data_IF_107767606026
#
_entry.id   IF_107767606026
#
_cell.length_a   1.000
_cell.length_b   1.000
_cell.length_c   1.000
_cell.angle_alpha   90.00
_cell.angle_beta   90.00
_cell.angle_gamma   90.00
#
_symmetry.space_group_name_H-M   'P 1'
#
loop_
_entity.id
_entity.type
_entity.pdbx_description
1 polymer ?
#
# COMPACT_ATOMS: atom_id res chain seq x y z
N UNK A 1 -9.67 -36.17 50.58
CA UNK A 1 -8.86 -35.54 51.81
C UNK A 1 -7.59 -35.03 52.03
N UNK A 2 -6.57 -34.39 52.00
CA UNK A 2 -6.74 -33.05 52.86
C UNK A 2 -6.42 -31.90 51.65
N UNK A 3 -6.96 -30.78 51.99
CA UNK A 3 -6.93 -29.47 52.97
C UNK A 3 -6.19 -28.98 53.12
N UNK A 4 -5.90 -27.31 53.61
CA UNK A 4 -4.71 -26.59 53.15
C UNK A 4 -4.33 -26.05 54.73
N UNK A 5 -3.51 -25.42 55.23
CA UNK A 5 -3.43 -23.82 55.29
C UNK A 5 -2.10 -23.13 54.90
N UNK A 6 -2.78 -21.57 54.54
CA UNK A 6 -2.79 -20.05 54.67
C UNK A 6 -0.88 -19.61 54.88
N UNK A 7 -0.45 -18.38 54.04
CA UNK A 7 -0.51 -17.33 54.92
C UNK A 7 -0.13 -16.48 53.74
N UNK A 8 -0.40 -15.12 53.96
CA UNK A 8 -0.60 -13.15 53.67
C UNK A 8 1.04 -12.94 53.39
N UNK A 9 0.95 -12.08 52.71
CA UNK A 9 1.62 -10.67 53.16
C UNK A 9 2.26 -9.75 51.37
N UNK A 10 1.74 -8.27 51.15
CA UNK A 10 2.13 -7.55 50.64
C UNK A 10 3.63 -7.36 50.15
N UNK A 11 3.76 -6.59 49.11
CA UNK A 11 4.74 -6.16 48.13
C UNK A 11 6.33 -5.60 48.88
N UNK A 12 7.61 -6.02 48.55
CA UNK A 12 8.54 -5.12 49.04
C UNK A 12 9.11 -4.42 48.09
N UNK A 13 9.07 -3.06 48.19
CA UNK A 13 9.45 -2.18 47.19
C UNK A 13 11.22 -2.15 47.15
N UNK A 14 12.06 -2.64 45.65
CA UNK A 14 13.34 -1.81 45.75
C UNK A 14 13.40 -1.06 44.55
N UNK A 15 12.90 0.16 44.39
CA UNK A 15 14.09 1.13 43.54
C UNK A 15 15.62 1.53 43.92
N UNK A 16 16.38 1.01 43.64
CA UNK A 16 17.36 1.34 44.49
C UNK A 16 18.75 1.72 43.02
N UNK A 17 18.15 2.55 41.85
CA UNK A 17 19.83 2.68 41.40
C UNK A 17 19.10 4.29 40.95
N UNK A 18 19.58 5.36 41.86
CA UNK A 18 20.10 7.00 41.63
C UNK A 18 20.43 7.72 42.79
N UNK A 19 21.65 7.01 43.26
CA UNK A 19 22.21 7.74 44.33
C UNK A 19 23.79 7.55 43.99
N UNK A 20 24.41 8.66 43.12
CA UNK A 20 25.79 8.79 43.57
C UNK A 20 26.26 9.98 42.45
N UNK A 21 26.12 10.99 43.35
CA UNK A 21 26.82 12.65 42.82
C UNK A 21 28.04 12.51 43.82
N UNK A 22 28.84 13.12 43.56
CA UNK A 22 29.98 14.55 44.09
C UNK A 22 31.36 13.69 44.29
N UNK A 23 32.31 14.03 43.39
CA UNK A 23 33.93 14.85 44.09
C UNK A 23 34.83 13.49 43.13
N UNK A 24 35.61 13.86 42.50
CA UNK A 24 36.10 15.18 41.97
C UNK A 24 37.36 15.22 41.01
N UNK A 25 37.52 16.01 39.77
CA UNK A 25 38.55 15.88 39.20
C UNK A 25 38.57 16.33 37.75
N UNK A 26 38.55 17.48 36.68
CA UNK A 26 39.05 17.61 35.49
C UNK A 26 37.49 18.20 34.79
N UNK A 27 38.28 19.62 34.61
CA UNK A 27 36.99 20.64 33.62
C UNK A 27 37.62 19.70 32.12
N UNK A 28 36.63 18.88 31.40
CA UNK A 28 36.51 19.01 30.19
C UNK A 28 35.44 20.11 29.71
N UNK A 29 35.88 20.27 28.63
CA UNK A 29 34.42 21.44 27.97
C UNK A 29 33.62 20.54 27.41
N UNK A 30 32.24 20.93 27.43
CA UNK A 30 31.33 20.60 26.70
C UNK A 30 31.06 20.38 25.78
N UNK A 31 31.80 19.85 24.68
CA UNK A 31 31.96 19.76 23.60
C UNK A 31 31.02 19.42 22.93
N UNK A 32 30.04 19.38 22.42
CA UNK A 32 28.61 18.98 21.59
C UNK A 32 28.72 17.82 21.51
N UNK A 33 28.08 16.85 22.39
CA UNK A 33 27.64 15.67 22.83
C UNK A 33 26.09 15.80 22.00
N UNK A 34 25.92 15.41 20.60
CA UNK A 34 24.65 15.92 19.96
C UNK A 34 23.72 14.39 20.46
N UNK A 35 22.70 15.08 20.71
CA UNK A 35 21.64 14.32 21.28
C UNK A 35 21.64 13.25 20.19
N UNK A 36 20.92 11.81 21.08
CA UNK A 36 20.62 11.09 20.05
C UNK A 36 19.45 11.13 19.39
N UNK A 37 19.32 10.47 17.89
CA UNK A 37 18.59 11.35 16.84
C UNK A 37 16.97 10.86 17.40
N UNK A 38 16.93 9.60 17.60
CA UNK A 38 15.31 8.78 18.56
C UNK A 38 15.56 8.79 19.48
N UNK A 39 14.32 8.82 20.52
CA UNK A 39 14.20 8.22 21.90
C UNK A 39 13.70 6.83 21.78
N UNK A 40 12.89 6.99 19.99
CA UNK A 40 11.72 5.57 20.12
C UNK A 40 12.78 4.17 19.74
N UNK A 41 14.34 4.07 19.50
CA UNK A 41 14.85 2.91 19.63
C UNK A 41 15.32 2.42 20.58
N UNK A 42 14.84 3.07 21.89
CA UNK A 42 16.02 2.59 23.51
C UNK A 42 14.62 2.01 24.00
N UNK A 43 12.84 2.21 23.71
CA UNK A 43 12.17 1.93 24.52
C UNK A 43 11.57 0.87 23.77
N UNK A 44 11.19 -0.72 24.96
CA UNK A 44 10.88 -1.52 24.20
C UNK A 44 9.02 -1.70 24.24
N UNK A 45 8.45 -2.41 23.18
CA UNK A 45 6.97 -2.25 22.89
C UNK A 45 6.02 -2.57 23.81
N UNK A 46 6.81 -3.66 24.83
CA UNK A 46 5.99 -3.75 25.59
C UNK A 46 5.10 -3.07 27.00
N UNK A 47 6.56 -2.23 27.16
CA UNK A 47 6.43 -0.81 28.08
C UNK A 47 5.60 0.21 27.36
N UNK A 48 5.60 0.20 26.23
CA UNK A 48 4.60 1.33 25.59
C UNK A 48 2.85 1.01 25.44
N UNK A 49 2.87 -0.61 25.32
CA UNK A 49 1.52 -0.72 25.50
C UNK A 49 1.16 -0.65 26.55
N UNK A 50 1.78 -0.44 28.07
CA UNK A 50 1.07 -0.54 29.47
C UNK A 50 0.90 1.03 29.49
N UNK A 51 1.83 1.84 28.80
CA UNK A 51 1.24 3.52 29.17
C UNK A 51 0.18 3.68 28.28
N UNK A 52 -0.05 3.78 27.41
CA UNK A 52 -1.60 3.38 26.59
C UNK A 52 -2.82 3.00 27.53
N UNK A 53 -2.79 1.46 27.56
CA UNK A 53 -3.74 1.29 28.48
C UNK A 53 -3.91 1.98 29.70
N UNK A 54 -2.97 3.02 30.45
CA UNK A 54 -3.20 3.36 31.64
C UNK A 54 -3.90 4.75 31.16
N UNK A 55 -3.49 5.35 29.74
CA UNK A 55 -3.92 6.50 29.59
C UNK A 55 -5.51 6.29 28.57
N UNK A 56 -5.55 5.77 28.03
CA UNK A 56 -6.84 5.07 27.31
C UNK A 56 -7.93 5.94 28.41
N UNK A 57 -8.52 6.44 29.33
CA UNK A 57 -9.70 6.97 29.89
C UNK A 57 -9.76 8.50 29.84
N UNK A 58 -8.04 8.97 29.35
CA UNK A 58 -8.18 10.34 29.59
C UNK A 58 -7.30 10.70 27.87
N UNK A 59 -8.33 11.12 26.90
CA UNK A 59 -8.20 11.51 25.85
C UNK A 59 -6.97 12.22 25.62
N UNK A 60 -7.38 13.21 26.47
CA UNK A 60 -6.61 14.81 25.88
C UNK A 60 -5.17 14.46 27.24
N UNK A 61 -4.94 14.04 27.95
CA UNK A 61 -3.91 13.46 28.35
C UNK A 61 -2.93 12.74 27.44
N UNK A 62 -3.43 11.34 26.57
CA UNK A 62 -3.08 10.88 25.48
C UNK A 62 -2.60 11.40 24.48
N UNK A 63 -3.42 12.43 23.81
CA UNK A 63 -2.93 13.41 22.73
C UNK A 63 -1.80 14.46 22.99
N UNK A 64 -1.79 14.79 24.64
CA UNK A 64 -0.66 15.59 25.02
C UNK A 64 0.38 15.24 25.06
N UNK A 65 0.31 13.78 25.60
CA UNK A 65 1.67 13.01 25.39
C UNK A 65 1.99 12.66 24.38
N UNK A 66 1.60 12.31 23.08
CA UNK A 66 2.04 12.60 21.55
C UNK A 66 3.71 13.45 21.61
N UNK A 67 4.21 13.88 22.45
CA UNK A 67 5.44 14.60 22.30
C UNK A 67 6.35 13.80 22.39
N UNK A 68 6.43 12.53 22.44
CA UNK A 68 7.19 11.73 22.50
C UNK A 68 6.85 10.46 21.43
N UNK A 69 6.53 11.28 20.15
CA UNK A 69 6.69 10.66 19.06
C UNK A 69 5.45 9.54 18.64
N UNK A 70 4.34 8.92 17.81
CA UNK A 70 5.05 8.75 16.52
C UNK A 70 5.99 7.12 16.51
N UNK A 71 5.67 6.50 17.69
CA UNK A 71 6.24 5.51 18.19
C UNK A 71 4.98 4.66 18.70
N UNK A 72 4.89 3.86 17.42
CA UNK A 72 4.49 1.81 17.52
C UNK A 72 4.12 1.01 18.00
N UNK A 73 2.37 1.20 18.20
CA UNK A 73 2.02 0.37 18.73
C UNK A 73 0.79 0.75 17.65
N UNK A 74 0.29 -0.76 17.32
CA UNK A 74 -1.28 -0.62 16.54
C UNK A 74 -2.51 -0.19 17.43
N UNK A 75 -2.71 0.03 18.59
CA UNK A 75 -3.39 0.53 18.88
C UNK A 75 -3.50 2.02 19.23
N UNK A 76 -2.55 2.71 19.12
CA UNK A 76 -2.34 4.53 18.93
C UNK A 76 -2.80 4.55 17.47
N UNK A 77 -2.89 3.88 16.56
CA UNK A 77 -3.18 4.44 15.47
C UNK A 77 -4.71 3.99 15.15
N UNK A 78 -5.37 3.05 16.08
CA UNK A 78 -6.72 3.11 16.08
C UNK A 78 -7.25 4.63 16.38
N UNK A 79 -6.83 5.70 16.97
CA UNK A 79 -7.11 6.13 17.83
C UNK A 79 -6.99 7.97 17.18
N UNK A 80 -6.04 7.76 16.19
CA UNK A 80 -5.67 8.53 15.77
C UNK A 80 -5.77 8.90 14.15
N UNK A 81 -5.96 8.25 13.28
CA UNK A 81 -7.24 7.85 12.32
C UNK A 81 -8.20 7.19 12.45
N UNK A 82 -9.69 7.39 12.17
CA UNK A 82 -10.81 6.80 11.36
C UNK A 82 -10.07 5.65 10.60
N UNK A 83 -9.26 4.83 10.93
CA UNK A 83 -8.83 3.28 10.50
C UNK A 83 -10.27 2.48 11.04
N UNK A 84 -11.04 2.49 9.91
CA UNK A 84 -12.10 1.34 9.70
C UNK A 84 -11.37 -0.53 9.85
N UNK A 85 -11.45 -0.59 10.92
CA UNK A 85 -10.64 -1.84 11.13
C UNK A 85 -11.27 -2.60 11.08
N UNK A 86 -11.65 -3.99 9.74
CA UNK A 86 -12.24 -4.72 9.80
C UNK A 86 -11.20 -5.78 10.19
N UNK A 87 -11.69 -6.94 11.26
CA UNK A 87 -11.15 -7.83 11.75
C UNK A 87 -12.26 -8.77 11.71
N UNK A 88 -11.77 -10.21 10.64
CA UNK A 88 -12.14 -11.32 10.60
C UNK A 88 -11.52 -12.13 11.46
N UNK A 89 -12.64 -13.13 12.01
CA UNK A 89 -11.99 -13.87 13.14
C UNK A 89 -10.97 -15.42 12.56
N UNK A 90 -10.13 -15.17 11.98
CA UNK A 90 -9.11 -16.42 12.13
C UNK A 90 -8.48 -16.55 10.44
N UNK A 91 -9.38 -15.40 9.72
CA UNK A 91 -9.31 -16.21 8.25
C UNK A 91 -8.25 -14.84 7.67
N UNK A 92 -7.19 -15.28 6.94
CA UNK A 92 -6.36 -14.57 6.18
C UNK A 92 -7.37 -13.84 4.82
N UNK A 93 -6.89 -12.43 4.75
CA UNK A 93 -7.24 -11.35 3.87
C UNK A 93 -6.40 -11.48 2.73
N UNK A 94 -7.01 -11.68 1.55
CA UNK A 94 -6.37 -11.91 0.45
C UNK A 94 -6.04 -10.69 -0.17
N UNK A 95 -7.32 -9.77 -0.11
CA UNK A 95 -7.57 -8.11 -0.73
C UNK A 95 -8.43 -7.51 -0.57
N UNK A 96 -8.81 -6.49 -0.71
CA UNK A 96 -9.74 -5.85 0.27
C UNK A 96 -10.28 -4.46 -1.19
N UNK A 97 -11.30 -4.14 -1.03
CA UNK A 97 -11.71 -2.64 -1.53
C UNK A 97 -12.56 -1.81 -0.34
N UNK A 98 -12.17 -0.52 -0.35
CA UNK A 98 -13.59 0.30 0.06
C UNK A 98 -14.05 0.92 -0.54
N UNK A 99 -15.77 1.19 -0.35
CA UNK A 99 -16.79 2.11 -0.83
C UNK A 99 -17.58 3.11 0.03
N UNK A 100 -18.01 3.73 -0.40
CA UNK A 100 -18.56 5.13 1.03
C UNK A 100 -19.03 4.19 2.11
N UNK A 101 -19.63 3.72 1.50
CA UNK A 101 -20.76 2.59 2.72
C UNK A 101 -20.05 1.52 3.76
N UNK A 102 -19.28 0.86 2.98
CA UNK A 102 -18.76 -0.60 3.60
C UNK A 102 -17.48 -0.58 3.33
N UNK A 103 -16.95 -1.13 4.09
CA UNK A 103 -15.66 -2.27 3.63
C UNK A 103 -15.48 -3.49 2.85
N UNK A 104 -15.03 -3.53 1.96
CA UNK A 104 -15.00 -4.97 1.22
C UNK A 104 -13.98 -5.92 1.37
N UNK A 105 -14.00 -7.05 1.72
CA UNK A 105 -12.79 -7.80 1.76
C UNK A 105 -12.95 -9.32 1.45
N UNK A 106 -11.54 -9.77 0.58
CA UNK A 106 -11.80 -10.89 0.45
C UNK A 106 -10.78 -12.10 1.37
N UNK A 107 -11.52 -13.01 1.84
CA UNK A 107 -10.83 -14.31 2.02
C UNK A 107 -10.73 -15.72 1.50
N UNK A 108 -9.95 -16.76 1.59
CA UNK A 108 -10.09 -17.56 0.85
C UNK A 108 -11.31 -18.39 0.69
N UNK A 109 -12.48 -18.18 1.39
CA UNK A 109 -13.83 -18.73 1.32
C UNK A 109 -14.97 -17.73 0.65
N UNK A 110 -14.73 -16.57 0.37
CA UNK A 110 -15.39 -15.76 -0.11
C UNK A 110 -15.08 -14.36 -0.48
N UNK A 111 -16.03 -13.75 -0.75
CA UNK A 111 -16.11 -11.81 -0.47
C UNK A 111 -17.09 -11.46 0.90
N UNK A 112 -16.32 -11.06 1.86
CA UNK A 112 -17.16 -9.72 2.92
C UNK A 112 -17.27 -8.47 2.35
N UNK A 113 -18.15 -7.98 3.83
CA UNK A 113 -18.53 -7.13 3.69
C UNK A 113 -18.97 -6.66 5.32
N UNK A 114 -18.82 -5.44 5.69
CA UNK A 114 -18.80 -5.21 7.40
C UNK A 114 -20.45 -5.28 7.54
N UNK A 115 -21.02 -5.16 6.04
CA UNK A 115 -22.86 -4.70 6.56
C UNK A 115 -23.40 -5.98 6.25
N UNK A 116 -23.12 -7.37 6.25
CA UNK A 116 -23.72 -8.18 5.27
C UNK A 116 -23.27 -9.37 6.15
N UNK A 117 -24.38 -10.11 6.70
CA UNK A 117 -24.32 -11.37 7.89
C UNK A 117 -23.59 -12.75 6.69
N UNK A 118 -23.92 -12.86 5.40
CA UNK A 118 -23.28 -13.99 4.83
C UNK A 118 -22.10 -13.54 3.73
N UNK A 119 -21.54 -14.40 3.42
CA UNK A 119 -19.81 -13.62 2.41
C UNK A 119 -21.12 -14.28 0.80
N UNK A 120 -20.62 -13.28 -0.49
CA UNK A 120 -20.55 -13.42 -1.34
C UNK A 120 -19.68 -15.33 -1.82
N UNK A 121 -20.31 -16.05 -2.45
CA UNK A 121 -19.58 -16.87 -2.82
C UNK A 121 -18.65 -17.05 -3.83
N UNK A 122 -17.52 -16.20 -3.99
CA UNK A 122 -16.66 -16.36 -4.74
C UNK A 122 -15.38 -16.12 -4.11
N UNK A 123 -14.36 -17.26 -4.57
CA UNK A 123 -12.91 -17.72 -3.80
C UNK A 123 -11.67 -17.19 -4.93
N UNK A 124 -11.07 -17.40 -4.08
CA UNK A 124 -9.73 -17.58 -4.56
C UNK A 124 -9.32 -15.79 -5.12
N UNK A 125 -10.08 -14.96 -5.00
CA UNK A 125 -10.14 -13.53 -5.19
C UNK A 125 -8.98 -13.02 -4.98
N UNK A 126 -8.11 -12.67 -6.02
CA UNK A 126 -6.41 -11.93 -5.22
C UNK A 126 -6.40 -10.66 -5.81
N UNK A 127 -7.21 -9.42 -6.85
CA UNK A 127 -7.57 -8.58 -6.58
C UNK A 127 -8.95 -8.07 -7.12
N UNK A 128 -8.82 -7.12 -6.23
CA UNK A 128 -10.20 -6.19 -6.34
C UNK A 128 -10.93 -4.52 -6.69
N UNK A 129 -12.01 -4.03 -7.09
CA UNK A 129 -11.83 -2.46 -7.21
C UNK A 129 -12.96 -1.86 -7.26
N UNK A 130 -13.49 -1.06 -6.68
CA UNK A 130 -15.35 -0.60 -7.10
C UNK A 130 -15.81 0.79 -7.56
N UNK A 131 -16.27 0.55 -8.74
CA UNK A 131 -16.69 1.71 -9.23
C UNK A 131 -17.99 2.31 -8.81
N UNK A 132 -18.24 2.44 -7.89
CA UNK A 132 -19.31 3.33 -7.18
C UNK A 132 -19.92 4.47 -7.80
N UNK A 133 -19.34 5.28 -8.73
CA UNK A 133 -20.70 5.92 -9.82
C UNK A 133 -21.15 5.36 -10.88
N UNK A 134 -20.39 4.13 -11.42
CA UNK A 134 -21.20 3.54 -12.86
C UNK A 134 -22.29 1.78 -11.89
N UNK A 135 -21.70 1.51 -10.70
CA UNK A 135 -22.68 0.56 -10.40
C UNK A 135 -21.44 -0.79 -10.14
N UNK A 136 -20.03 -0.78 -10.43
CA UNK A 136 -19.36 -2.01 -10.92
C UNK A 136 -18.85 -2.28 -10.30
N UNK A 137 -18.95 -3.68 -9.78
CA UNK A 137 -17.59 -4.67 -9.12
C UNK A 137 -16.62 -5.31 -10.00
N UNK A 138 -15.54 -4.86 -10.01
CA UNK A 138 -14.38 -5.97 -11.08
C UNK A 138 -13.49 -6.67 -10.07
N UNK A 139 -13.20 -8.13 -10.40
CA UNK A 139 -12.64 -8.35 -9.64
C UNK A 139 -11.66 -9.86 -10.34
N UNK A 140 -10.84 -10.18 -9.63
CA UNK A 140 -9.96 -11.78 -9.82
C UNK A 140 -10.03 -12.55 -9.41
N UNK A 141 -10.62 -13.49 -10.19
CA UNK A 141 -11.13 -14.51 -9.23
C UNK A 141 -10.56 -15.52 -9.91
N UNK A 142 -9.38 -16.61 -9.27
CA UNK A 142 -9.32 -17.84 -9.39
C UNK A 142 -8.56 -17.59 -10.87
N UNK A 143 -7.43 -16.64 -11.31
CA UNK A 143 -6.97 -16.08 -12.19
C UNK A 143 -8.19 -15.83 -13.48
N UNK A 144 -8.83 -15.27 -13.23
CA UNK A 144 -10.33 -14.78 -14.42
C UNK A 144 -10.92 -13.36 -13.82
N UNK A 145 -10.50 -12.63 -14.72
CA UNK A 145 -11.20 -11.60 -14.48
C UNK A 145 -12.45 -11.12 -15.16
N UNK A 146 -13.28 -10.55 -13.84
CA UNK A 146 -14.83 -10.75 -13.86
C UNK A 146 -15.40 -9.62 -13.22
N UNK A 147 -16.76 -8.91 -13.62
CA UNK A 147 -16.86 -8.03 -13.41
C UNK A 147 -18.55 -8.55 -13.19
N UNK A 148 -19.33 -7.45 -11.94
CA UNK A 148 -20.63 -7.54 -11.65
C UNK A 148 -21.15 -6.41 -11.46
N UNK A 149 -22.25 -6.34 -10.89
CA UNK A 149 -22.90 -5.05 -10.41
C UNK A 149 -22.92 -4.82 -8.72
N UNK A 150 -22.07 -3.72 -8.44
CA UNK A 150 -22.06 -3.27 -7.06
C UNK A 150 -23.10 -3.62 -6.14
N UNK A 151 -24.19 -3.83 -6.90
CA UNK A 151 -25.51 -4.03 -5.80
C UNK A 151 -25.21 -5.27 -5.80
N UNK A 152 -24.97 -6.61 -6.19
CA UNK A 152 -25.08 -7.39 -6.50
C UNK A 152 -24.30 -8.50 -5.37
N UNK A 153 -23.56 -7.61 -4.96
CA UNK A 153 -22.96 -7.63 -3.10
C UNK A 153 -23.42 -7.01 -1.95
N UNK A 154 -25.01 -6.25 -2.07
CA UNK A 154 -25.16 -5.79 -0.78
C UNK A 154 -25.98 -7.12 -0.42
N UNK A 155 -26.60 -5.99 1.21
CA UNK A 155 -27.10 -7.34 2.14
C UNK A 155 -28.29 -7.28 1.14
N UNK A 156 -28.94 -9.18 1.65
CA UNK A 156 -29.99 -9.35 1.23
C UNK A 156 -30.00 -9.79 -0.87
N UNK A 157 -29.26 -9.17 -1.20
CA UNK A 157 -28.78 -9.76 -2.62
C UNK A 157 -28.69 -11.13 -2.95
N UNK A 158 -28.66 -11.95 -3.74
CA UNK A 158 -28.69 -13.23 -4.07
C UNK A 158 -27.47 -13.62 -5.43
N UNK A 159 -26.08 -13.75 -4.87
CA UNK A 159 -25.42 -14.17 -6.40
C UNK A 159 -25.39 -14.91 -7.87
N UNK A 160 -26.64 -14.49 -7.70
CA UNK A 160 -27.19 -15.29 -9.21
C UNK A 160 -26.05 -15.26 -10.30
N UNK A 161 -25.74 -16.42 -10.65
CA UNK A 161 -24.54 -16.85 -12.42
C UNK A 161 -25.05 -16.16 -13.65
N UNK A 162 -26.15 -14.73 -13.35
CA UNK A 162 -26.61 -13.83 -14.22
C UNK A 162 -25.88 -12.61 -14.22
N UNK A 163 -25.58 -12.26 -12.97
CA UNK A 163 -24.72 -11.27 -12.45
C UNK A 163 -23.25 -10.97 -13.10
N UNK A 164 -22.39 -12.21 -12.80
CA UNK A 164 -21.69 -12.18 -12.84
C UNK A 164 -20.78 -12.64 -14.27
N UNK A 165 -20.45 -11.64 -15.02
CA UNK A 165 -19.36 -11.60 -16.25
C UNK A 165 -18.03 -12.03 -17.00
N UNK A 166 -17.68 -12.95 -16.88
CA UNK A 166 -16.10 -14.09 -16.83
C UNK A 166 -15.48 -12.80 -18.41
N UNK A 167 -15.34 -12.20 -18.25
CA UNK A 167 -14.34 -11.06 -19.66
C UNK A 167 -13.23 -11.71 -19.61
N UNK A 168 -11.91 -11.85 -18.70
CA UNK A 168 -10.66 -12.67 -19.25
C UNK A 168 -10.15 -13.92 -18.17
N UNK A 169 -10.01 -14.53 -19.50
CA UNK A 169 -9.24 -15.78 -18.25
C UNK A 169 -7.11 -15.92 -18.39
N UNK A 170 -6.61 -16.54 -17.39
CA UNK A 170 -5.45 -15.58 -17.26
C UNK A 170 -4.85 -14.70 -17.01
N UNK A 171 -5.28 -13.84 -16.14
CA UNK A 171 -4.83 -12.66 -16.24
C UNK A 171 -3.99 -11.91 -14.71
N UNK A 172 -3.07 -11.64 -14.42
CA UNK A 172 -2.20 -11.43 -13.88
C UNK A 172 -3.18 -10.49 -12.79
N UNK A 173 -3.16 -9.52 -13.25
CA UNK A 173 -3.11 -8.12 -12.59
C UNK A 173 -4.25 -6.94 -13.75
N UNK A 174 -5.32 -6.39 -13.32
CA UNK A 174 -5.96 -4.86 -13.68
C UNK A 174 -5.68 -3.94 -12.81
N UNK A 175 -5.88 -2.69 -13.76
CA UNK A 175 -5.59 -1.38 -13.12
C UNK A 175 -6.55 -0.45 -13.69
N UNK A 176 -7.66 0.65 -13.08
CA UNK A 176 -8.33 1.31 -13.47
C UNK A 176 -7.72 2.89 -13.87
N UNK A 177 -8.48 3.21 -14.37
CA UNK A 177 -8.22 5.30 -14.97
C UNK A 177 -9.38 5.56 -15.06
N UNK A 178 -9.77 6.64 -14.25
CA UNK A 178 -10.80 7.71 -14.18
C UNK A 178 -10.45 8.64 -14.76
N UNK A 179 -11.77 9.05 -15.69
CA UNK A 179 -11.48 10.76 -16.47
C UNK A 179 -13.07 10.78 -16.56
N UNK A 180 -12.93 12.60 -16.87
CA UNK A 180 -14.64 12.72 -17.00
C UNK A 180 -14.81 12.46 -18.22
N UNK A 181 -13.81 11.44 -18.84
CA UNK A 181 -15.27 10.99 -20.52
C UNK A 181 -15.40 9.33 -19.77
N UNK A 182 -14.91 8.96 -18.74
CA UNK A 182 -15.37 7.76 -17.92
C UNK A 182 -14.58 6.96 -17.96
N UNK A 183 -14.42 5.89 -17.25
CA UNK A 183 -13.57 4.78 -17.01
C UNK A 183 -12.61 3.97 -17.83
N UNK A 184 -11.71 3.55 -17.61
CA UNK A 184 -10.71 2.69 -18.31
C UNK A 184 -10.22 1.62 -17.43
N UNK A 185 -10.27 0.37 -17.76
CA UNK A 185 -9.66 -0.98 -17.44
C UNK A 185 -8.15 -1.51 -18.18
N UNK A 186 -7.62 -1.69 -17.80
CA UNK A 186 -6.71 -2.55 -18.47
C UNK A 186 -6.27 -3.63 -17.90
N UNK A 187 -6.04 -4.61 -18.49
CA UNK A 187 -6.06 -6.14 -18.05
C UNK A 187 -5.01 -6.66 -18.31
N UNK A 188 -3.99 -6.79 -17.69
CA UNK A 188 -2.67 -7.49 -17.96
C UNK A 188 -2.62 -9.15 -17.60
N UNK A 189 -2.20 -9.52 -18.91
CA UNK A 189 -2.08 -11.05 -19.06
C UNK A 189 -0.50 -11.38 -19.71
N UNK A 190 0.48 -11.98 -18.51
CA UNK A 190 1.80 -12.06 -18.37
C UNK A 190 2.49 -13.42 -18.93
N UNK A 191 3.28 -13.64 -19.19
CA UNK A 191 4.24 -15.22 -19.21
C UNK A 191 5.84 -15.10 -19.39
N UNK A 192 6.78 -15.67 -19.43
CA UNK A 192 7.89 -15.51 -19.32
C UNK A 192 8.66 -14.86 -20.55
N UNK A 193 7.64 -15.31 -21.49
CA UNK A 193 7.98 -14.50 -22.85
C UNK A 193 7.33 -13.40 -22.97
N UNK A 194 6.59 -13.14 -22.67
CA UNK A 194 5.55 -12.05 -23.18
C UNK A 194 4.01 -11.78 -22.47
N UNK A 195 3.90 -10.36 -23.00
CA UNK A 195 2.74 -9.85 -22.28
C UNK A 195 1.51 -9.25 -23.29
N UNK A 196 0.46 -9.51 -22.79
CA UNK A 196 -0.97 -8.86 -23.60
C UNK A 196 -1.28 -8.20 -22.33
N UNK A 197 -1.74 -7.10 -23.19
CA UNK A 197 -2.29 -5.82 -22.55
C UNK A 197 -3.62 -5.77 -23.34
N UNK A 198 -5.23 -5.84 -22.23
CA UNK A 198 -6.13 -4.86 -23.11
C UNK A 198 -6.75 -4.46 -22.10
N UNK A 199 -7.27 -2.88 -23.13
CA UNK A 199 -7.86 -1.99 -22.61
C UNK A 199 -9.31 -1.93 -22.82
N UNK A 200 -10.39 -1.84 -21.59
CA UNK A 200 -11.47 -1.78 -21.93
C UNK A 200 -11.99 -0.44 -21.36
N UNK A 201 -13.00 0.14 -21.96
CA UNK A 201 -14.11 0.96 -21.69
C UNK A 201 -14.96 0.98 -21.23
N UNK A 202 -15.38 1.63 -20.45
CA UNK A 202 -16.73 1.21 -19.25
C UNK A 202 -17.73 1.86 -19.97
N UNK A 203 -19.28 0.92 -20.36
CA UNK A 203 -20.21 1.37 -20.98
C UNK A 203 -21.12 1.92 -19.88
N UNK A 204 -21.93 2.72 -20.09
CA UNK A 204 -23.17 3.23 -19.06
C UNK A 204 -23.94 2.01 -18.68
N UNK A 205 -24.52 0.85 -19.45
CA UNK A 205 -24.82 -0.30 -19.16
C UNK A 205 -23.84 -1.53 -18.24
N UNK A 206 -23.04 -0.57 -17.93
CA UNK A 206 -21.49 -1.88 -16.69
C UNK A 206 -21.09 -2.83 -18.06
N UNK A 207 -21.10 -2.74 -19.21
CA UNK A 207 -20.42 -3.27 -20.19
C UNK A 207 -18.85 -2.88 -19.98
N UNK A 208 -18.53 -3.83 -20.55
CA UNK A 208 -16.02 -3.93 -20.77
C UNK A 208 -16.61 -4.05 -22.73
N UNK A 209 -16.24 -2.76 -22.63
CA UNK A 209 -16.24 -2.90 -24.13
C UNK A 209 -14.18 -2.82 -24.41
N UNK A 210 -14.25 -3.59 -25.19
CA UNK A 210 -12.83 -4.09 -25.79
C UNK A 210 -12.28 -3.20 -26.43
N UNK A 211 -11.56 -1.70 -26.33
CA UNK A 211 -10.93 -0.48 -27.09
C UNK A 211 -9.68 -0.79 -27.71
N UNK A 212 -8.63 -1.64 -27.03
CA UNK A 212 -7.66 -2.10 -27.32
C UNK A 212 -6.97 -3.04 -27.25
N UNK A 213 -6.34 -4.02 -27.95
CA UNK A 213 -5.37 -4.68 -27.50
C UNK A 213 -4.00 -4.56 -28.38
N UNK A 214 -2.96 -5.32 -27.02
CA UNK A 214 -1.69 -5.58 -27.69
C UNK A 214 -0.78 -6.09 -26.77
N UNK A 215 0.60 -6.43 -27.64
CA UNK A 215 1.29 -7.42 -27.19
C UNK A 215 2.79 -7.06 -27.05
N UNK A 216 3.76 -6.84 -26.08
CA UNK A 216 4.76 -6.63 -25.32
C UNK A 216 5.78 -7.97 -25.98
N UNK A 217 6.80 -8.24 -26.11
CA UNK A 217 7.63 -9.31 -26.31
C UNK A 217 8.75 -9.80 -24.80
N UNK A 218 8.00 -9.19 -23.86
CA UNK A 218 8.74 -9.17 -22.58
C UNK A 218 7.59 -9.84 -21.83
N UNK A 219 8.44 -10.04 -20.18
CA UNK A 219 7.32 -10.63 -19.29
C UNK A 219 7.17 -8.96 -18.61
N UNK A 220 5.86 -8.75 -18.03
CA UNK A 220 5.81 -7.31 -17.45
C UNK A 220 5.95 -7.91 -15.98
N UNK A 221 6.41 -7.53 -15.00
CA UNK A 221 6.77 -7.35 -13.77
C UNK A 221 5.61 -7.33 -12.94
N UNK A 222 5.32 -6.37 -13.18
CA UNK A 222 4.44 -5.35 -12.16
C UNK A 222 2.71 -4.77 -12.98
N UNK A 223 2.23 -4.39 -12.74
CA UNK A 223 0.58 -4.05 -13.68
C UNK A 223 1.15 -2.69 -14.44
N UNK A 224 0.60 -2.98 -15.46
CA UNK A 224 0.65 -1.64 -16.21
C UNK A 224 -0.40 -0.70 -15.90
N UNK A 225 0.23 0.52 -15.69
CA UNK A 225 -0.27 2.14 -14.78
C UNK A 225 -0.71 3.43 -16.29
N UNK A 226 -1.56 3.63 -16.24
CA UNK A 226 -1.91 4.49 -17.05
C UNK A 226 -1.56 5.92 -16.81
N UNK A 227 -1.01 6.53 -17.49
CA UNK A 227 0.19 8.23 -17.61
C UNK A 227 -0.82 8.97 -17.90
N UNK A 228 -1.79 8.29 -18.73
CA UNK A 228 -3.26 9.52 -19.20
C UNK A 228 -4.37 8.78 -20.10
N UNK A 229 -5.40 9.23 -20.68
CA UNK A 229 -6.30 8.32 -20.87
C UNK A 229 -5.85 7.47 -22.01
N UNK A 230 -4.88 7.92 -23.19
CA UNK A 230 -4.27 7.65 -24.72
C UNK A 230 -2.73 6.96 -24.01
N UNK A 231 -2.42 6.77 -22.72
CA UNK A 231 -0.80 6.17 -22.79
C UNK A 231 -0.86 5.19 -21.45
N UNK A 232 -0.49 3.95 -21.22
CA UNK A 232 -0.22 3.23 -20.59
C UNK A 232 1.52 2.80 -20.49
N UNK A 233 2.04 2.76 -18.98
CA UNK A 233 3.13 2.59 -18.97
C UNK A 233 3.33 0.90 -17.77
N UNK A 234 4.20 0.20 -18.72
CA UNK A 234 4.54 -1.36 -18.84
C UNK A 234 5.22 -1.22 -18.01
N UNK A 235 5.77 -1.83 -16.57
CA UNK A 235 6.87 -2.13 -16.36
C UNK A 235 7.95 -3.48 -16.88
N UNK A 236 9.02 -3.48 -17.71
CA UNK A 236 8.80 -4.91 -18.37
C UNK A 236 10.84 -5.63 -17.72
N UNK A 237 10.54 -6.41 -17.50
CA UNK A 237 11.54 -7.24 -17.33
C UNK A 237 13.02 -7.34 -18.37
N UNK A 238 14.36 -6.96 -18.03
CA UNK A 238 15.43 -7.10 -18.77
C UNK A 238 15.62 -5.91 -19.92
N UNK A 239 14.48 -5.00 -19.88
CA UNK A 239 14.54 -3.16 -21.10
C UNK A 239 15.74 -2.72 -19.94
N UNK A 240 16.62 -2.11 -20.41
CA UNK A 240 17.26 -1.33 -19.94
C UNK A 240 16.86 0.24 -19.03
N UNK A 241 15.67 0.46 -19.36
CA UNK A 241 14.91 1.82 -18.91
C UNK A 241 14.23 1.35 -18.12
N UNK A 242 13.48 -0.13 -18.11
CA UNK A 242 12.19 -0.48 -16.93
C UNK A 242 10.67 -0.61 -17.39
N UNK A 243 11.06 0.64 -18.23
CA UNK A 243 9.37 0.96 -18.28
C UNK A 243 9.27 1.47 -19.60
N UNK A 244 8.27 0.65 -20.46
CA UNK A 244 7.75 1.04 -21.39
C UNK A 244 6.15 1.74 -21.57
N UNK A 245 6.41 2.83 -22.27
CA UNK A 245 5.75 3.10 -22.39
C UNK A 245 4.54 3.23 -24.13
N UNK A 246 3.20 3.16 -24.14
CA UNK A 246 2.64 2.18 -25.32
C UNK A 246 1.59 3.58 -25.10
N UNK A 247 1.72 4.38 -26.68
CA UNK A 247 0.66 5.15 -26.87
C UNK A 247 -0.91 4.63 -27.19
N UNK A 248 -1.82 4.75 -26.96
CA UNK A 248 -3.10 3.29 -27.20
C UNK A 248 -3.60 4.12 -28.19
N UNK A 249 -3.32 5.29 -29.08
CA UNK A 249 -4.07 5.57 -30.57
C UNK A 249 -3.25 4.81 -31.48
N UNK A 250 -1.81 5.17 -31.43
CA UNK A 250 -0.78 4.74 -32.57
C UNK A 250 -0.52 3.15 -32.56
N UNK A 251 -0.64 2.22 -31.05
CA UNK A 251 0.36 1.20 -30.64
C UNK A 251 1.09 1.46 -30.27
N UNK A 252 2.23 2.89 -30.85
CA UNK A 252 3.44 2.95 -30.62
C UNK A 252 4.29 2.74 -29.33
N UNK A 253 5.08 1.97 -29.53
CA UNK A 253 5.81 2.18 -27.81
C UNK A 253 7.50 2.95 -27.60
N UNK A 254 7.47 3.04 -26.67
CA UNK A 254 8.58 4.27 -26.62
C UNK A 254 9.04 3.85 -24.58
N UNK A 255 10.16 4.40 -24.75
CA UNK A 255 10.57 4.30 -23.34
C UNK A 255 10.10 5.16 -22.49
N UNK A 256 9.84 5.42 -21.31
CA UNK A 256 9.29 6.68 -20.44
C UNK A 256 10.72 7.17 -20.45
N UNK A 257 11.52 7.03 -19.88
CA UNK A 257 12.60 7.45 -19.79
C UNK A 257 13.62 7.70 -21.10
N UNK A 258 14.18 8.87 -21.06
CA UNK A 258 15.59 9.37 -21.61
C UNK A 258 16.82 8.35 -21.19
N UNK A 259 18.13 8.08 -22.43
CA UNK A 259 19.40 8.16 -21.93
C UNK A 259 20.06 9.17 -21.20
N UNK A 260 19.76 9.82 -20.22
CA UNK A 260 20.63 10.50 -19.41
C UNK A 260 21.30 10.21 -18.28
N UNK A 261 22.79 10.21 -18.61
CA UNK A 261 23.73 9.49 -17.95
C UNK A 261 23.80 9.58 -16.13
N UNK A 262 22.90 10.42 -15.54
CA UNK A 262 22.63 10.83 -14.46
C UNK A 262 21.66 10.03 -13.42
N UNK A 263 20.86 9.05 -14.26
CA UNK A 263 20.19 8.36 -13.72
C UNK A 263 20.62 6.96 -13.64
N UNK A 264 21.33 6.39 -15.24
CA UNK A 264 21.79 5.76 -15.82
C UNK A 264 22.92 5.04 -14.57
N UNK A 265 23.50 6.02 -14.10
CA UNK A 265 24.33 5.52 -12.93
C UNK A 265 23.47 4.87 -11.56
N UNK A 266 22.52 5.74 -11.51
CA UNK A 266 21.81 5.17 -10.58
C UNK A 266 20.73 3.80 -10.25
N UNK A 267 20.72 3.35 -11.85
CA UNK A 267 19.56 2.60 -11.91
C UNK A 267 20.57 1.30 -12.53
N UNK A 268 21.60 1.24 -12.61
CA UNK A 268 22.54 0.38 -13.03
C UNK A 268 22.23 -0.62 -12.24
N UNK A 269 21.40 -2.20 -12.81
CA UNK A 269 20.80 -3.45 -12.28
C UNK A 269 19.62 -2.83 -11.13
N UNK A 270 18.82 -2.02 -11.27
CA UNK A 270 17.38 -1.98 -10.69
C UNK A 270 16.24 -2.45 -11.40
N UNK A 271 15.75 -2.81 -10.90
CA UNK A 271 13.98 -3.07 -11.37
C UNK A 271 13.07 -2.65 -11.27
N UNK A 272 12.29 -1.93 -12.00
CA UNK A 272 11.12 -0.89 -12.49
C UNK A 272 10.27 -1.60 -11.49
N UNK A 273 9.57 -0.67 -10.29
CA UNK A 273 8.61 -1.23 -9.61
C UNK A 273 6.90 -0.70 -9.64
N UNK A 274 7.08 0.98 -9.84
CA UNK A 274 6.08 1.77 -9.91
C UNK A 274 6.61 2.70 -10.38
N UNK A 275 5.46 3.53 -11.02
CA UNK A 275 5.27 4.90 -10.89
C UNK A 275 4.09 5.54 -10.44
N UNK A 276 4.31 7.08 -10.32
CA UNK A 276 2.94 7.55 -9.63
C UNK A 276 2.97 9.35 -10.69
N UNK A 277 1.96 9.81 -11.37
CA UNK A 277 2.32 11.03 -11.51
C UNK A 277 1.92 12.07 -10.39
N UNK A 278 3.02 13.12 -10.55
CA UNK A 278 3.26 14.57 -9.62
C UNK A 278 2.95 15.39 -10.28
N UNK A 279 1.72 16.17 -9.33
CA UNK A 279 1.46 17.82 -10.51
C UNK A 279 1.39 17.12 -12.09
N UNK A 280 0.97 18.26 -12.98
CA UNK A 280 0.97 17.83 -14.22
C UNK A 280 2.01 17.47 -15.20
N UNK A 281 3.22 17.88 -14.73
CA UNK A 281 4.37 17.81 -15.35
C UNK A 281 5.70 17.11 -14.77
N UNK A 282 5.49 16.07 -13.68
CA UNK A 282 6.24 15.33 -13.27
C UNK A 282 5.66 14.01 -12.97
N UNK A 283 6.52 12.87 -13.00
CA UNK A 283 6.37 11.21 -12.93
C UNK A 283 7.45 11.13 -11.78
N UNK A 284 6.67 10.28 -10.52
CA UNK A 284 7.79 9.74 -9.53
C UNK A 284 8.21 8.43 -9.91
N UNK A 285 9.28 8.33 -10.34
CA UNK A 285 9.59 6.64 -10.52
C UNK A 285 10.24 5.65 -9.61
N UNK A 286 9.88 4.76 -9.35
CA UNK A 286 10.38 3.71 -8.16
C UNK A 286 10.87 2.81 -8.76
N UNK A 287 12.22 2.71 -8.58
CA UNK A 287 12.68 0.87 -8.88
C UNK A 287 12.78 0.07 -7.20
N UNK A 288 13.89 -0.34 -7.18
CA UNK A 288 13.79 -1.55 -6.07
C UNK A 288 14.82 -0.90 -5.13
N UNK A 289 15.52 0.15 -5.53
CA UNK A 289 16.89 0.64 -5.16
C UNK A 289 16.14 2.39 -4.80
N UNK A 290 16.11 3.07 -5.37
CA UNK A 290 16.10 4.35 -5.71
C UNK A 290 14.70 4.58 -6.32
N UNK A 291 14.20 6.00 -6.01
CA UNK A 291 13.25 6.70 -6.13
C UNK A 291 13.80 7.97 -7.00
N UNK A 292 13.25 8.20 -7.88
CA UNK A 292 13.22 9.93 -8.37
C UNK A 292 12.09 10.52 -9.33
N UNK A 293 12.58 11.76 -9.31
CA UNK A 293 11.28 12.70 -10.06
C UNK A 293 12.28 12.26 -11.99
N UNK A 294 10.84 12.41 -13.03
CA UNK A 294 10.92 12.76 -14.41
C UNK A 294 9.84 13.38 -14.75
N UNK A 295 10.58 14.51 -15.85
CA UNK A 295 9.81 15.54 -16.61
C UNK A 295 9.40 14.74 -17.89
N UNK A 296 8.14 15.23 -18.77
CA UNK A 296 7.33 14.86 -19.34
C UNK A 296 8.14 14.43 -20.54
N UNK A 297 9.54 15.11 -21.20
CA UNK A 297 10.80 14.24 -21.67
C UNK A 297 11.18 13.07 -21.21
N UNK A 298 11.13 12.87 -19.94
CA UNK A 298 11.69 11.42 -19.35
C UNK A 298 13.24 11.65 -19.16
N UNK A 299 13.73 12.87 -19.44
CA UNK A 299 14.90 13.42 -18.09
C UNK A 299 14.56 13.32 -17.06
N UNK A 300 15.97 13.19 -15.93
CA UNK A 300 15.49 12.73 -14.34
C UNK A 300 15.04 14.88 -14.15
N UNK A 301 14.51 14.94 -13.49
CA UNK A 301 14.16 15.84 -12.65
C UNK A 301 14.81 16.12 -11.15
N UNK A 302 15.12 17.20 -10.47
CA UNK A 302 15.17 17.30 -9.01
C UNK A 302 16.10 16.16 -8.34
N UNK A 303 16.95 16.40 -9.31
CA UNK A 303 18.77 15.76 -9.28
C UNK A 303 18.86 15.67 -7.50
N UNK A 304 18.42 16.88 -6.83
CA UNK A 304 18.59 16.26 -4.60
C UNK A 304 17.13 15.40 -4.74
N UNK A 305 16.56 15.71 -4.91
CA UNK A 305 15.28 14.96 -4.40
C UNK A 305 15.51 13.30 -4.78
N UNK A 306 16.86 12.70 -4.11
CA UNK A 306 16.67 10.95 -4.98
C UNK A 306 16.44 10.12 -3.61
N UNK A 307 15.56 9.74 -3.61
CA UNK A 307 15.24 8.52 -2.54
C UNK A 307 15.99 7.38 -2.44
N UNK A 308 16.68 7.09 -2.06
CA UNK A 308 17.74 5.98 -1.56
C UNK A 308 16.86 4.89 -0.69
N UNK A 309 15.69 3.27 -0.66
CA UNK A 309 15.34 2.87 -0.58
C UNK A 309 16.31 2.13 0.64
N UNK A 310 15.51 2.41 2.04
CA UNK A 310 16.31 1.62 3.41
C UNK A 310 16.51 0.01 3.20
N UNK A 311 15.80 -0.40 2.61
CA UNK A 311 15.32 -1.72 1.89
C UNK A 311 14.57 -1.93 0.94
N UNK A 312 14.80 -3.54 0.28
CA UNK A 312 14.14 -3.69 -1.23
C UNK A 312 12.58 -3.59 -1.03
N UNK A 313 11.90 -3.02 -1.39
CA UNK A 313 10.54 -2.80 -1.40
C UNK A 313 10.01 -3.62 -2.49
N UNK A 314 9.05 -4.46 -2.22
CA UNK A 314 7.61 -5.11 -3.09
C UNK A 314 7.02 -4.88 -3.64
N UNK A 315 6.50 -3.07 -3.01
CA UNK A 315 5.37 -2.60 -3.22
C UNK A 315 5.46 -1.33 -2.93
N UNK A 316 4.87 -0.41 -3.54
CA UNK A 316 4.58 1.10 -3.11
C UNK A 316 3.22 1.88 -3.20
N UNK A 317 2.70 2.33 -2.59
CA UNK A 317 2.03 2.87 -2.41
C UNK A 317 2.11 4.84 -1.84
N UNK A 318 1.76 5.94 -2.81
CA UNK A 318 1.53 6.95 -2.97
C UNK A 318 0.21 7.74 -2.43
N UNK A 319 0.49 8.55 -1.76
CA UNK A 319 -0.60 9.33 -0.69
C UNK A 319 0.22 10.94 -0.65
N UNK A 320 0.15 12.21 -1.82
CA UNK A 320 1.60 13.06 -1.85
C UNK A 320 0.89 13.76 -0.45
N UNK A 321 2.35 14.41 -0.03
CA UNK A 321 3.24 14.24 -0.15
C UNK A 321 3.99 12.70 0.30
N UNK A 322 3.76 11.94 0.74
CA UNK A 322 3.70 10.22 1.80
C UNK A 322 4.22 9.63 0.52
N UNK A 323 5.17 8.62 0.72
CA UNK A 323 5.30 7.51 -0.55
C UNK A 323 5.50 6.17 0.35
N UNK A 324 4.83 5.29 0.39
CA UNK A 324 4.94 4.20 1.19
C UNK A 324 6.13 2.83 0.75
N UNK A 325 6.53 2.34 1.16
CA UNK A 325 7.90 1.82 0.96
C UNK A 325 7.82 -0.07 1.63
N UNK A 326 6.79 -0.55 0.68
CA UNK A 326 6.09 -1.79 1.40
C UNK A 326 7.77 -3.11 1.64
N UNK A 327 8.19 -3.59 2.35
CA UNK A 327 9.39 -4.84 2.18
C UNK A 327 8.95 -5.90 3.55
N UNK A 328 8.85 -7.04 3.63
CA UNK A 328 8.95 -8.11 4.23
C UNK A 328 8.65 -8.01 5.65
N UNK A 329 9.05 -7.41 6.16
CA UNK A 329 8.75 -6.95 8.17
C UNK A 329 8.69 -5.95 7.96
N UNK A 330 8.71 -4.61 7.30
CA UNK A 330 9.22 -2.88 7.21
C UNK A 330 7.95 -2.57 6.15
N UNK A 331 7.09 -1.32 6.87
CA UNK A 331 6.95 -0.37 5.90
C UNK A 331 7.69 0.88 6.09
N UNK A 332 8.10 1.73 5.00
CA UNK A 332 9.13 2.75 5.17
C UNK A 332 8.02 4.18 4.82
N UNK A 333 7.64 4.88 5.83
CA UNK A 333 7.07 6.26 5.09
C UNK A 333 8.07 7.43 4.81
N UNK A 334 8.05 7.86 3.40
CA UNK A 334 8.99 8.77 3.14
C UNK A 334 8.36 10.09 2.35
N UNK A 335 8.97 11.21 3.20
CA UNK A 335 8.38 12.39 2.32
C UNK A 335 8.79 12.83 0.80
N UNK A 336 8.15 12.58 -0.15
CA UNK A 336 9.11 12.68 -1.03
C UNK A 336 9.29 14.23 -1.84
N UNK A 337 8.84 15.28 -1.29
CA UNK A 337 9.59 16.28 -1.17
C UNK A 337 10.68 16.73 -0.64
N UNK A 338 11.20 15.96 0.63
CA UNK A 338 12.17 16.24 1.08
C UNK A 338 13.26 15.14 1.14
N UNK A 339 12.84 13.73 0.39
CA UNK A 339 13.65 12.73 0.35
C UNK A 339 13.81 12.09 1.87
N UNK A 340 13.17 12.63 2.96
CA UNK A 340 13.33 11.77 4.33
C UNK A 340 12.54 10.84 4.79
N UNK A 341 12.59 9.77 5.39
CA UNK A 341 11.75 9.00 5.99
C UNK A 341 11.77 10.07 7.34
N UNK A 342 10.16 10.18 7.14
CA UNK A 342 9.21 10.41 8.51
C UNK A 342 9.09 9.59 9.48
N UNK A 343 8.72 8.04 8.87
CA UNK A 343 8.11 7.24 9.72
C UNK A 343 8.94 5.44 9.24
N UNK A 344 9.10 4.72 10.25
CA UNK A 344 9.38 3.36 9.62
C UNK A 344 8.12 2.36 10.76
N UNK A 345 7.74 1.69 10.50
CA UNK A 345 6.44 0.59 10.81
C UNK A 345 7.06 -0.81 10.66
N UNK A 346 7.06 -1.28 11.70
CA UNK A 346 7.97 -3.00 11.76
C UNK A 346 6.12 -3.80 12.08
N UNK A 347 6.77 -4.80 11.14
CA UNK A 347 5.63 -6.12 10.98
C UNK A 347 5.64 -6.43 9.75
N UNK A 348 4.87 -7.65 9.60
CA UNK A 348 4.85 -8.35 8.65
C UNK A 348 3.60 -7.94 7.39
N UNK A 349 3.42 -6.94 6.99
CA UNK A 349 2.64 -5.85 6.42
C UNK A 349 2.20 -5.63 5.31
N UNK A 350 1.57 -6.20 4.67
CA UNK A 350 1.08 -5.74 2.53
C UNK A 350 -0.02 -5.03 2.64
N UNK A 351 0.28 -5.02 1.29
CA UNK A 351 -0.57 -4.25 0.80
C UNK A 351 -2.48 -4.82 0.27
N UNK A 352 -3.17 -4.89 0.45
CA UNK A 352 -4.48 -5.71 0.11
C UNK A 352 -5.21 -4.73 -1.00
N UNK A 353 -4.72 -3.83 -1.24
CA UNK A 353 -5.19 -3.30 -2.93
C UNK A 353 -3.97 -2.47 -3.63
N UNK A 354 -4.05 -2.65 -4.57
CA UNK A 354 -3.15 -1.84 -5.65
C UNK A 354 -4.50 -0.57 -4.69
N UNK A 355 -2.98 0.92 -4.98
CA UNK A 355 -3.63 2.14 -4.92
C UNK A 355 -5.47 2.26 -5.47
N UNK A 356 -6.15 2.45 -4.70
CA UNK A 356 -7.74 2.58 -5.23
C UNK A 356 -7.78 4.10 -5.88
N UNK A 357 -8.83 4.68 -7.06
CA UNK A 357 -8.75 5.61 -7.14
C UNK A 357 -8.51 6.91 -6.43
N UNK A 358 -9.03 6.60 -5.30
CA UNK A 358 -9.20 7.85 -4.27
C UNK A 358 -7.89 7.94 -3.15
N UNK A 359 -7.04 6.97 -3.86
CA UNK A 359 -5.76 7.01 -3.30
C UNK A 359 -5.59 6.11 -1.95
N UNK A 360 -6.91 5.98 -1.34
CA UNK A 360 -6.36 4.61 -0.21
C UNK A 360 -5.74 3.32 -0.62
N UNK A 361 -5.29 3.51 0.98
CA UNK A 361 -4.28 2.19 1.22
C UNK A 361 -4.78 1.69 2.39
N UNK A 362 -4.75 -0.13 1.85
CA UNK A 362 -5.47 -0.90 2.75
C UNK A 362 -4.20 -2.16 2.88
N UNK A 363 -3.91 -2.30 3.78
CA UNK A 363 -2.74 -3.07 4.61
C UNK A 363 -3.73 -4.03 5.55
N UNK A 364 -2.90 -5.45 5.27
CA UNK A 364 -3.09 -6.30 6.42
C UNK A 364 -1.60 -7.16 6.62
N UNK A 365 -2.48 -7.34 7.94
CA UNK A 365 -1.04 -8.14 8.60
C UNK A 365 -2.35 -9.88 8.79
N UNK A 366 -1.82 -10.56 8.79
CA UNK A 366 -1.73 -12.07 8.79
C UNK A 366 -3.16 -12.24 9.41
N UNK A 367 -3.56 -11.81 9.91
CA UNK A 367 -5.29 -11.77 10.96
C UNK A 367 -6.02 -10.71 11.07
N UNK A 368 -5.57 -9.71 10.35
CA UNK A 368 -6.14 -8.46 10.64
C UNK A 368 -5.77 -7.41 8.90
N UNK A 369 -7.24 -7.02 8.79
CA UNK A 369 -6.61 -5.80 7.77
C UNK A 369 -7.52 -4.12 8.26
N UNK A 370 -5.86 -3.93 8.08
CA UNK A 370 -6.15 -2.20 8.85
C UNK A 370 -5.98 -1.36 7.71
N UNK A 371 -7.00 -0.28 7.43
CA UNK A 371 -6.89 0.86 6.39
C UNK A 371 -5.59 1.95 7.09
N UNK A 372 -5.02 2.01 6.70
CA UNK A 372 -3.37 2.51 6.78
C UNK A 372 -3.98 4.00 6.30
N UNK A 373 -4.11 4.52 5.68
CA UNK A 373 -4.14 5.82 4.67
C UNK A 373 -6.24 6.23 4.28
N UNK A 374 -6.17 7.53 4.51
CA UNK A 374 -6.95 8.08 3.66
C UNK A 374 -6.99 8.96 3.01
#
# INVERSE_FOLDING_TARGET
>A
MPSFPFVSSKPSSRWNFLRNTTKSGGFANPGSAMLPRHITDQISTELYERIIEQLVPDTQSLVACNLVCRSWAPRSRCLLLESTVTQDSGRRITCAARSSEAVIYATADGIYRDDAERPAMLREVTQMEILADVNLFLCIAGGTFITMPFDALKPGSSLDSGHVRRISKHVMCFTVFQSTEGHRVCVLKTSALSSTVKIFDVAGDQTLNLSREFYLPREALLPAQFLSRSRVVVPLKGLPRGFEMVDLTSLQTQSLLNDDPAWMALAKKTKPMSMFRFRTNLIFVCFDKVGFYVDRQGNMARHDLVLRWDSTPSFFALREPYILAFSDMRITVWNIKTAEIVQRIHGPYHSLNVPQLDGSVLVGNQDVAELVFH
#
